data_IF_115781748128
#
_entry.id   IF_115781748128
#
_cell.length_a   1.000
_cell.length_b   1.000
_cell.length_c   1.000
_cell.angle_alpha   90.00
_cell.angle_beta   90.00
_cell.angle_gamma   90.00
#
_symmetry.space_group_name_H-M   'P 1'
#
loop_
_entity.id
_entity.type
_entity.pdbx_description
1 polymer ?
#
# COMPACT_ATOMS: atom_id res chain seq x y z
N UNK A 1 20.41 -25.97 32.26
CA UNK A 1 18.87 -25.67 33.47
C UNK A 1 17.68 -26.90 33.45
N UNK A 2 17.41 -27.71 33.75
CA UNK A 2 16.84 -28.73 33.98
C UNK A 2 15.53 -28.43 34.44
N UNK A 3 14.68 -28.74 33.29
CA UNK A 3 13.09 -28.09 32.84
C UNK A 3 12.00 -29.02 33.80
N UNK A 4 12.09 -28.39 35.22
CA UNK A 4 10.76 -29.30 35.89
C UNK A 4 9.61 -29.99 34.95
N UNK A 5 9.42 -30.82 34.59
CA UNK A 5 8.06 -31.36 33.85
C UNK A 5 7.30 -30.89 34.80
N UNK A 6 7.35 -31.51 35.94
CA UNK A 6 6.28 -31.75 37.73
C UNK A 6 5.60 -30.38 37.29
N UNK A 7 6.35 -29.23 37.22
CA UNK A 7 5.76 -27.53 37.56
C UNK A 7 4.58 -27.70 35.91
N UNK A 8 4.99 -28.32 34.84
CA UNK A 8 3.92 -27.71 33.88
C UNK A 8 2.82 -29.03 33.77
N UNK A 9 3.30 -29.80 34.56
CA UNK A 9 1.96 -30.59 34.21
C UNK A 9 1.01 -30.07 35.53
N UNK A 10 1.32 -29.64 36.81
CA UNK A 10 0.38 -28.92 37.50
C UNK A 10 -0.07 -27.94 37.26
N UNK A 11 0.33 -26.71 36.22
CA UNK A 11 -0.34 -25.57 35.53
C UNK A 11 -1.37 -26.51 34.40
N UNK A 12 -1.25 -27.32 33.65
CA UNK A 12 -1.90 -27.64 32.80
C UNK A 12 -3.22 -28.23 33.67
N UNK A 13 -3.41 -28.87 35.11
CA UNK A 13 -4.36 -29.27 35.91
C UNK A 13 -5.04 -28.65 36.35
N UNK A 14 -4.84 -27.30 36.31
CA UNK A 14 -5.07 -26.05 37.29
C UNK A 14 -5.84 -25.29 35.76
N UNK A 15 -5.94 -25.38 34.83
CA UNK A 15 -6.42 -24.92 33.72
C UNK A 15 -7.64 -25.42 33.48
N UNK A 16 -8.16 -27.09 33.66
CA UNK A 16 -8.93 -27.70 32.98
C UNK A 16 -9.72 -27.32 34.29
N UNK A 17 -9.48 -27.38 35.27
CA UNK A 17 -10.25 -27.64 36.95
C UNK A 17 -11.64 -25.74 36.66
N UNK A 18 -10.96 -25.15 36.10
CA UNK A 18 -11.30 -23.44 36.04
C UNK A 18 -11.96 -22.92 34.41
N UNK A 19 -12.10 -24.32 33.88
CA UNK A 19 -13.34 -24.00 32.15
C UNK A 19 -14.28 -24.73 32.61
N UNK A 20 -14.81 -25.60 33.75
CA UNK A 20 -15.66 -26.42 33.65
C UNK A 20 -16.96 -25.78 35.02
N UNK A 21 -16.55 -24.57 35.60
CA UNK A 21 -17.27 -23.32 36.39
C UNK A 21 -17.73 -22.54 36.17
N UNK A 22 -17.66 -22.14 34.63
CA UNK A 22 -18.04 -21.05 34.14
C UNK A 22 -18.82 -20.46 32.80
N UNK A 23 -19.94 -21.56 32.61
CA UNK A 23 -21.18 -22.12 31.98
C UNK A 23 -22.17 -22.03 32.63
N UNK A 24 -22.31 -21.83 33.69
CA UNK A 24 -23.46 -21.88 34.94
C UNK A 24 -24.13 -20.76 34.56
N UNK A 25 -23.92 -19.38 35.09
CA UNK A 25 -24.42 -18.49 35.81
C UNK A 25 -24.88 -16.27 35.24
N UNK A 26 -24.57 -16.91 33.44
CA UNK A 26 -24.23 -15.61 32.74
C UNK A 26 -26.26 -15.92 31.97
N UNK A 27 -27.39 -16.88 32.84
CA UNK A 27 -28.17 -16.70 31.95
C UNK A 27 -29.41 -16.15 33.15
N UNK A 28 -29.54 -14.66 33.62
CA UNK A 28 -31.07 -14.76 34.53
C UNK A 28 -31.07 -12.88 34.68
N UNK A 29 -29.76 -12.27 34.04
CA UNK A 29 -29.76 -10.80 34.16
C UNK A 29 -29.92 -9.96 33.04
N UNK A 30 -31.15 -10.38 32.50
CA UNK A 30 -31.32 -9.79 31.31
C UNK A 30 -32.82 -8.79 31.28
N UNK A 31 -33.78 -8.65 32.34
CA UNK A 31 -34.90 -8.37 32.38
C UNK A 31 -34.98 -6.74 33.77
N UNK A 32 -34.35 -5.99 33.38
CA UNK A 32 -35.09 -4.82 34.41
C UNK A 32 -33.70 -3.65 34.92
N UNK A 33 -32.85 -3.30 33.83
CA UNK A 33 -31.92 -2.30 33.91
C UNK A 33 -32.09 -1.39 32.34
N UNK A 34 -33.15 -1.82 31.87
CA UNK A 34 -33.61 -1.00 30.48
C UNK A 34 -34.36 0.10 30.73
N UNK A 35 -33.79 1.31 30.40
CA UNK A 35 -34.15 2.67 30.34
C UNK A 35 -33.62 3.93 30.76
N UNK A 36 -33.00 3.99 31.70
CA UNK A 36 -32.10 5.27 32.46
C UNK A 36 -30.51 5.14 32.85
N UNK A 37 -29.22 4.91 32.01
CA UNK A 37 -28.20 4.65 32.45
C UNK A 37 -27.29 4.24 31.25
N UNK A 38 -27.20 4.60 30.06
CA UNK A 38 -26.11 4.09 29.05
C UNK A 38 -26.18 4.94 28.33
N UNK A 39 -26.26 6.34 28.57
CA UNK A 39 -25.76 7.43 27.84
C UNK A 39 -24.76 8.00 28.30
N UNK A 40 -24.11 8.06 29.63
CA UNK A 40 -22.72 9.03 29.76
C UNK A 40 -21.73 8.27 30.09
N UNK A 41 -21.50 6.43 29.42
CA UNK A 41 -20.26 6.46 29.08
C UNK A 41 -19.80 6.32 27.84
N UNK A 42 -20.43 6.72 26.90
CA UNK A 42 -20.11 6.59 25.57
C UNK A 42 -19.09 8.05 24.72
N UNK A 43 -19.81 8.94 25.44
CA UNK A 43 -19.62 10.28 25.04
C UNK A 43 -17.89 10.97 26.35
N UNK A 44 -17.55 10.97 26.13
CA UNK A 44 -16.11 11.77 26.35
C UNK A 44 -16.42 13.15 26.44
N UNK A 45 -15.66 13.60 27.24
CA UNK A 45 -16.09 15.48 27.58
C UNK A 45 -16.03 15.74 26.22
N UNK A 46 -16.96 17.06 25.93
CA UNK A 46 -17.52 17.79 24.59
C UNK A 46 -16.09 18.13 24.16
N UNK A 47 -16.00 17.85 23.03
CA UNK A 47 -14.41 18.10 22.04
C UNK A 47 -15.63 19.50 21.53
N UNK A 48 -15.39 20.91 22.05
CA UNK A 48 -15.28 21.74 21.31
C UNK A 48 -15.10 21.60 19.81
N UNK A 49 -16.11 21.45 19.17
CA UNK A 49 -15.94 20.99 17.82
C UNK A 49 -15.32 22.56 17.26
N UNK A 50 -14.34 22.08 16.70
CA UNK A 50 -13.52 23.78 15.75
C UNK A 50 -14.31 23.47 14.61
N UNK A 51 -15.17 25.02 14.30
CA UNK A 51 -16.03 24.82 12.60
C UNK A 51 -15.19 24.64 11.61
N UNK A 52 -15.96 23.41 10.73
CA UNK A 52 -14.79 22.93 9.54
C UNK A 52 -15.12 24.33 9.15
N UNK A 53 -13.32 24.51 8.30
CA UNK A 53 -13.04 25.24 7.32
C UNK A 53 -13.91 25.37 6.26
N UNK A 54 -14.63 26.49 5.07
CA UNK A 54 -15.41 26.48 4.36
C UNK A 54 -14.90 26.03 3.70
N UNK A 55 -15.63 24.81 2.59
CA UNK A 55 -15.31 24.31 1.53
C UNK A 55 -14.42 25.19 -0.07
N UNK A 56 -13.32 25.35 0.16
CA UNK A 56 -12.82 26.15 -1.16
C UNK A 56 -13.45 25.01 -2.86
N UNK A 57 -13.70 26.23 -3.38
CA UNK A 57 -14.41 25.56 -4.86
C UNK A 57 -13.24 24.91 -5.59
N UNK A 58 -13.83 23.69 -6.21
CA UNK A 58 -12.50 22.57 -6.96
C UNK A 58 -11.44 23.50 -7.68
N UNK A 59 -10.35 23.38 -6.79
CA UNK A 59 -8.93 23.53 -7.17
C UNK A 59 -8.27 22.80 -8.18
N UNK A 60 -8.36 22.64 -9.68
CA UNK A 60 -7.79 21.97 -10.75
C UNK A 60 -6.37 21.69 -10.24
N UNK A 61 -5.46 20.80 -9.83
CA UNK A 61 -4.18 20.36 -9.14
C UNK A 61 -3.80 20.45 -10.46
N UNK A 62 -2.75 21.67 -11.03
CA UNK A 62 -1.77 20.95 -11.95
C UNK A 62 -1.22 20.10 -11.21
N UNK A 63 -0.85 19.10 -12.33
CA UNK A 63 -0.05 17.55 -11.95
C UNK A 63 1.21 18.38 -11.20
N UNK A 64 1.92 18.83 -12.02
CA UNK A 64 3.21 19.85 -11.16
C UNK A 64 3.20 20.52 -9.85
N UNK A 65 3.98 19.68 -9.16
CA UNK A 65 4.04 20.18 -7.59
C UNK A 65 5.33 21.53 -7.46
N UNK A 66 5.14 22.22 -6.84
CA UNK A 66 5.76 23.76 -6.40
C UNK A 66 7.67 22.60 -6.43
N UNK A 67 8.30 23.79 -6.40
CA UNK A 67 9.64 23.44 -6.00
C UNK A 67 9.82 22.86 -4.56
N UNK A 68 10.49 21.97 -4.53
CA UNK A 68 10.35 21.39 -3.27
C UNK A 68 9.80 20.41 -2.66
N UNK A 69 8.46 19.95 -3.58
CA UNK A 69 7.58 18.98 -3.25
C UNK A 69 7.58 18.09 -4.50
N UNK A 70 6.69 16.70 -4.21
CA UNK A 70 6.47 15.92 -4.81
C UNK A 70 5.34 15.69 -5.53
N UNK A 71 4.21 15.36 -6.52
CA UNK A 71 3.11 14.83 -6.56
C UNK A 71 3.12 13.41 -6.09
N UNK A 72 2.52 12.60 -5.51
CA UNK A 72 2.22 11.19 -4.93
C UNK A 72 0.46 10.88 -5.44
N UNK A 73 0.61 9.48 -5.87
CA UNK A 73 -0.59 8.90 -6.37
C UNK A 73 -1.26 8.26 -5.80
N UNK A 74 -2.35 8.24 -5.07
CA UNK A 74 -2.97 6.56 -4.28
C UNK A 74 -4.57 6.68 -5.11
N UNK A 75 -4.78 5.46 -5.87
CA UNK A 75 -5.81 4.94 -6.71
C UNK A 75 -6.59 6.31 -7.73
N UNK A 76 -7.50 6.90 -7.55
CA UNK A 76 -7.95 7.96 -7.99
C UNK A 76 -7.80 9.22 -7.48
N UNK A 77 -6.88 9.41 -6.66
CA UNK A 77 -6.45 10.56 -6.30
C UNK A 77 -4.94 10.83 -6.47
N UNK A 78 -4.37 12.66 -6.24
CA UNK A 78 -3.06 13.33 -6.26
C UNK A 78 -3.08 13.88 -4.61
N UNK A 79 -1.95 13.78 -4.28
CA UNK A 79 -1.37 14.99 -3.53
C UNK A 79 -0.25 14.99 -3.57
N UNK A 80 0.02 16.42 -2.96
CA UNK A 80 1.63 16.57 -2.92
C UNK A 80 2.31 17.00 -1.26
N UNK A 81 3.42 16.25 -1.17
CA UNK A 81 4.66 16.15 -0.26
C UNK A 81 5.71 17.07 -0.41
N UNK A 82 6.68 17.66 0.86
CA UNK A 82 7.89 17.56 0.50
C UNK A 82 8.69 16.51 -0.12
N UNK A 83 9.55 17.15 -1.12
CA UNK A 83 10.43 15.97 -1.69
C UNK A 83 11.15 15.27 -0.94
N UNK A 84 11.95 15.93 0.01
CA UNK A 84 12.34 14.92 1.11
C UNK A 84 11.60 14.27 2.08
N UNK A 85 10.55 13.58 1.36
CA UNK A 85 10.12 12.52 2.75
C UNK A 85 9.94 11.02 2.12
N UNK A 86 10.43 10.22 3.03
CA UNK A 86 10.96 9.19 2.42
C UNK A 86 9.62 8.46 2.35
N UNK A 87 9.41 6.83 1.81
CA UNK A 87 8.06 6.29 1.92
C UNK A 87 8.47 5.03 3.21
N UNK A 88 7.56 4.82 3.91
CA UNK A 88 7.23 3.54 4.52
C UNK A 88 6.25 2.96 4.89
N UNK A 89 5.88 2.31 5.87
CA UNK A 89 4.25 1.68 6.36
C UNK A 89 4.07 2.23 7.76
N UNK A 90 2.54 2.31 8.20
CA UNK A 90 2.57 2.98 9.07
C UNK A 90 2.58 2.11 9.90
N UNK A 91 3.18 2.14 11.08
CA UNK A 91 3.64 1.75 12.27
C UNK A 91 2.46 0.82 13.27
N UNK A 92 2.69 -0.53 12.97
CA UNK A 92 1.43 -1.33 13.57
C UNK A 92 1.31 -1.32 14.88
N UNK A 93 0.43 -2.29 15.36
CA UNK A 93 0.27 -2.49 16.78
C UNK A 93 1.51 -2.77 17.35
N UNK A 94 2.68 -3.37 16.59
CA UNK A 94 3.51 -4.07 17.11
C UNK A 94 4.71 -3.44 17.77
N UNK A 95 4.90 -2.40 17.93
CA UNK A 95 5.46 -0.88 18.12
C UNK A 95 6.25 -1.73 19.17
N UNK A 96 5.22 -2.59 20.25
CA UNK A 96 6.16 -2.43 21.83
C UNK A 96 6.72 -4.08 21.84
N UNK A 97 6.79 -4.76 21.27
CA UNK A 97 7.92 -5.54 21.04
C UNK A 97 9.40 -5.29 20.86
N UNK A 98 9.79 -4.98 19.93
CA UNK A 98 10.68 -4.80 19.36
C UNK A 98 11.61 -3.37 19.23
N UNK A 99 10.77 -2.44 19.74
CA UNK A 99 11.39 -1.48 20.04
C UNK A 99 11.60 -1.15 21.68
N UNK A 100 12.73 -0.24 21.50
CA UNK A 100 13.31 0.55 22.77
C UNK A 100 12.34 1.00 23.94
N UNK A 101 11.37 1.44 23.12
CA UNK A 101 9.83 2.30 23.56
C UNK A 101 10.14 3.78 23.41
N UNK A 102 11.34 3.78 22.98
CA UNK A 102 12.18 5.04 22.73
C UNK A 102 12.22 5.89 21.65
N UNK A 103 13.07 4.98 20.64
CA UNK A 103 13.46 5.32 19.33
C UNK A 103 12.10 4.44 18.31
N UNK A 104 11.72 5.84 17.42
CA UNK A 104 11.33 5.10 16.33
C UNK A 104 11.70 3.93 15.43
N UNK A 105 11.31 3.14 15.19
CA UNK A 105 12.08 1.81 13.72
C UNK A 105 13.05 3.19 12.97
N UNK A 106 14.27 2.32 12.56
CA UNK A 106 14.83 3.00 11.26
C UNK A 106 14.24 3.79 10.28
N UNK A 107 13.15 2.76 9.82
CA UNK A 107 12.52 3.48 8.30
C UNK A 107 11.35 4.57 9.18
N UNK A 108 10.98 4.66 10.07
CA UNK A 108 10.00 5.61 10.39
C UNK A 108 11.23 6.83 11.54
N UNK A 109 12.63 6.84 10.96
CA UNK A 109 13.47 8.47 11.77
C UNK A 109 13.23 9.07 10.77
N UNK A 110 12.74 9.73 9.37
CA UNK A 110 12.03 10.43 9.05
C UNK A 110 10.85 10.46 8.24
N UNK A 111 10.42 11.63 8.25
CA UNK A 111 9.27 12.30 7.49
C UNK A 111 9.37 11.17 6.45
N UNK A 112 7.79 10.71 5.82
CA UNK A 112 7.63 9.88 5.39
C UNK A 112 5.70 9.63 4.68
N UNK A 113 5.46 8.70 3.44
CA UNK A 113 4.72 8.95 2.67
C UNK A 113 3.92 7.09 3.05
N UNK A 114 2.96 6.85 3.56
CA UNK A 114 2.39 5.84 3.82
C UNK A 114 1.51 5.27 2.72
N UNK A 115 1.59 4.50 1.25
CA UNK A 115 0.23 4.48 0.31
C UNK A 115 -0.16 2.98 0.57
N UNK A 116 -0.88 3.29 1.54
CA UNK A 116 -1.81 1.93 2.02
C UNK A 116 -1.05 0.33 2.12
N UNK A 117 -0.40 0.29 2.35
CA UNK A 117 0.63 -0.56 2.50
C UNK A 117 1.21 -0.89 4.03
N UNK A 118 0.38 -1.97 4.31
CA UNK A 118 -0.20 -2.50 5.56
C UNK A 118 1.27 -3.33 5.31
N UNK A 119 2.07 -2.49 7.15
CA UNK A 119 3.39 -3.60 7.54
C UNK A 119 3.21 -4.92 7.63
N UNK A 120 3.63 -5.99 8.05
CA UNK A 120 3.11 -7.20 8.90
C UNK A 120 3.55 -7.16 10.16
N UNK A 121 1.78 -6.34 10.64
CA UNK A 121 1.45 -6.72 12.01
C UNK A 121 1.40 -7.76 12.91
N UNK A 122 2.38 -7.63 13.92
CA UNK A 122 2.05 -9.29 14.54
C UNK A 122 0.69 -8.65 15.54
N UNK A 123 -0.51 -9.40 15.87
CA UNK A 123 -1.47 -9.45 16.26
C UNK A 123 -1.29 -9.41 18.23
N UNK A 124 -0.85 -8.44 18.88
CA UNK A 124 -0.52 -8.28 19.97
C UNK A 124 -1.58 -6.87 20.58
N UNK A 125 -1.51 -6.87 21.66
CA UNK A 125 -2.43 -6.37 22.53
C UNK A 125 -1.01 -5.06 23.08
N UNK A 126 -0.88 -4.50 22.22
CA UNK A 126 0.25 -3.58 23.02
C UNK A 126 -0.19 -2.29 23.04
N UNK A 127 -0.53 -1.06 24.05
CA UNK A 127 -0.92 -0.18 24.21
C UNK A 127 -1.24 0.76 22.94
N UNK A 128 -2.20 1.68 23.44
CA UNK A 128 -1.55 2.99 22.06
C UNK A 128 0.10 3.45 22.16
N UNK A 129 0.55 3.51 21.30
CA UNK A 129 1.61 4.14 20.65
C UNK A 129 1.75 5.53 20.89
N UNK A 130 2.82 5.48 21.65
CA UNK A 130 3.13 6.88 22.87
C UNK A 130 3.48 7.94 21.44
N UNK A 131 3.15 9.32 22.03
CA UNK A 131 3.78 10.22 20.75
C UNK A 131 5.07 10.28 20.53
N UNK A 132 6.08 9.69 21.29
CA UNK A 132 7.39 9.93 20.74
C UNK A 132 7.71 9.24 19.89
N UNK A 133 7.29 8.43 19.71
CA UNK A 133 7.18 7.17 18.02
C UNK A 133 6.40 7.41 17.20
N UNK A 134 6.04 8.53 17.51
CA UNK A 134 5.00 9.62 15.74
C UNK A 134 6.38 9.94 15.18
N UNK A 135 6.17 9.60 14.03
CA UNK A 135 7.08 10.69 12.86
C UNK A 135 6.17 11.38 11.96
N UNK A 136 6.73 12.52 11.18
CA UNK A 136 5.65 13.11 10.53
C UNK A 136 5.44 12.13 9.25
N UNK A 137 4.29 12.02 8.68
CA UNK A 137 3.70 11.57 7.88
C UNK A 137 2.37 11.94 6.88
N UNK A 138 2.38 10.94 6.17
CA UNK A 138 0.56 11.18 5.45
C UNK A 138 0.30 9.60 5.30
N UNK A 139 -0.66 9.61 5.70
CA UNK A 139 -1.29 7.99 4.81
C UNK A 139 -2.26 7.97 4.55
N UNK A 140 -2.26 7.15 3.51
CA UNK A 140 -3.66 7.35 2.52
C UNK A 140 -4.29 5.61 2.60
N UNK A 141 -5.36 5.40 2.84
CA UNK A 141 -6.20 4.49 2.58
C UNK A 141 -7.68 4.65 2.31
N UNK A 142 -8.64 3.04 1.57
CA UNK A 142 -9.60 3.57 1.48
C UNK A 142 -10.36 3.61 2.38
N UNK A 143 -11.22 4.76 2.57
CA UNK A 143 -12.34 4.74 3.73
C UNK A 143 -13.20 4.36 4.04
N UNK A 144 -13.02 4.24 5.49
CA UNK A 144 -14.01 3.30 6.28
C UNK A 144 -15.38 3.89 6.88
N UNK A 145 -16.65 4.10 6.37
CA UNK A 145 -17.69 4.65 7.30
C UNK A 145 -18.21 5.88 6.42
N UNK A 146 -18.56 6.83 7.36
CA UNK A 146 -18.54 8.00 7.04
C UNK A 146 -17.90 9.25 7.54
N UNK A 147 -16.73 8.75 7.97
CA UNK A 147 -15.80 9.28 8.79
C UNK A 147 -15.64 11.26 8.51
N UNK A 148 -16.05 11.61 9.58
CA UNK A 148 -15.95 13.16 9.02
C UNK A 148 -14.05 13.69 8.98
N UNK A 149 -14.27 15.35 8.26
CA UNK A 149 -12.92 15.57 8.77
C UNK A 149 -12.72 15.73 10.37
N UNK A 150 -11.56 15.45 10.65
CA UNK A 150 -11.55 15.26 12.06
C UNK A 150 -9.40 16.34 11.96
N UNK A 151 -9.74 16.63 13.31
CA UNK A 151 -8.39 17.17 13.27
C UNK A 151 -8.85 17.02 15.23
N UNK A 152 -7.50 16.40 15.55
CA UNK A 152 -7.19 15.94 16.96
C UNK A 152 -5.36 16.31 16.86
N UNK A 153 -5.24 16.56 18.43
CA UNK A 153 -3.97 17.09 18.60
C UNK A 153 -3.50 15.84 19.87
N UNK A 154 -2.21 14.66 19.16
CA UNK A 154 -1.72 13.50 19.97
C UNK A 154 -0.55 14.05 20.33
N UNK A 155 0.14 14.58 21.62
CA UNK A 155 1.05 15.25 22.38
C UNK A 155 1.37 16.69 21.58
N UNK A 156 2.79 16.36 21.04
CA UNK A 156 3.26 17.52 19.83
C UNK A 156 2.42 17.41 18.64
N UNK A 157 1.93 16.61 18.04
CA UNK A 157 1.20 16.14 16.78
C UNK A 157 0.23 16.58 16.57
N UNK A 158 -0.06 17.60 15.55
CA UNK A 158 -1.23 17.24 14.86
C UNK A 158 -1.67 16.39 13.93
N UNK A 159 -2.79 15.84 13.88
CA UNK A 159 -3.21 14.79 13.38
C UNK A 159 -4.92 15.07 12.06
N UNK A 160 -4.54 15.35 11.33
CA UNK A 160 -5.45 16.11 10.47
C UNK A 160 -6.23 14.88 9.16
N UNK A 161 -7.16 14.57 9.20
CA UNK A 161 -8.03 13.60 7.93
C UNK A 161 -8.95 14.38 7.49
N UNK A 162 -8.75 14.20 6.25
CA UNK A 162 -10.51 14.64 5.17
C UNK A 162 -10.51 13.38 4.20
N UNK A 163 -11.20 13.48 3.75
CA UNK A 163 -11.80 12.60 2.91
C UNK A 163 -11.91 13.19 1.54
N UNK A 164 -11.40 12.20 0.50
CA UNK A 164 -11.24 12.67 -1.27
C UNK A 164 -11.81 11.43 -1.49
N UNK A 165 -13.16 11.95 -2.42
CA UNK A 165 -13.66 10.77 -2.89
C UNK A 165 -13.61 9.42 -1.48
N UNK A 166 -13.29 8.19 -2.12
CA UNK A 166 -13.79 6.80 -1.48
C UNK A 166 -11.96 6.77 -0.56
N UNK A 167 -10.82 7.83 -0.72
CA UNK A 167 -10.24 7.64 -0.26
C UNK A 167 -9.72 8.58 1.29
N UNK A 168 -9.15 8.16 2.42
CA UNK A 168 -8.91 8.93 3.33
C UNK A 168 -7.89 9.10 3.28
N UNK A 169 -7.54 10.70 3.68
CA UNK A 169 -6.27 11.17 3.83
C UNK A 169 -5.99 11.83 5.16
N UNK A 170 -4.87 11.27 5.71
CA UNK A 170 -4.30 11.39 7.00
C UNK A 170 -2.78 11.75 6.72
N UNK A 171 -2.89 13.24 7.79
CA UNK A 171 -1.54 13.96 8.04
C UNK A 171 -1.26 13.86 9.46
N UNK A 172 0.43 13.73 9.77
CA UNK A 172 0.46 13.21 10.94
C UNK A 172 1.75 14.46 10.87
N UNK A 173 1.63 15.84 11.80
CA UNK A 173 2.47 17.06 11.72
C UNK A 173 2.94 17.56 12.84
N UNK A 174 3.99 17.79 13.62
CA UNK A 174 4.36 18.92 14.60
C UNK A 174 4.12 20.55 13.97
N UNK A 175 3.91 21.11 12.42
CA UNK A 175 3.65 22.05 11.98
C UNK A 175 2.22 21.72 11.05
N UNK A 176 0.94 22.26 11.90
CA UNK A 176 -0.21 22.41 11.63
C UNK A 176 -0.30 22.73 10.30
N UNK A 177 -0.19 24.04 9.45
CA UNK A 177 0.19 24.66 8.42
C UNK A 177 0.34 23.57 7.44
N UNK A 178 1.70 23.29 7.68
CA UNK A 178 1.95 22.25 6.74
C UNK A 178 1.39 20.83 6.43
N UNK A 179 0.31 20.35 7.64
CA UNK A 179 -0.67 19.35 7.21
C UNK A 179 -1.69 20.02 6.43
N UNK A 180 -2.04 20.65 6.73
CA UNK A 180 -3.32 21.81 6.05
C UNK A 180 -2.29 22.05 4.44
N UNK A 181 -1.59 22.38 3.91
CA UNK A 181 -0.96 22.85 2.72
C UNK A 181 -1.11 21.08 2.20
N UNK A 182 -1.09 20.22 2.60
CA UNK A 182 -0.82 18.36 2.59
C UNK A 182 -2.49 18.32 1.99
N UNK A 183 -3.16 18.47 2.81
CA UNK A 183 -4.19 18.13 2.87
C UNK A 183 -5.21 18.98 1.68
N UNK A 184 -4.78 19.92 1.60
CA UNK A 184 -5.67 20.92 0.67
C UNK A 184 -5.00 20.51 -0.55
N UNK A 185 -3.79 19.97 -1.08
CA UNK A 185 -3.71 19.42 -2.06
C UNK A 185 -4.07 18.23 -2.62
N UNK A 186 -4.76 17.70 -2.02
CA UNK A 186 -5.37 16.15 -1.95
C UNK A 186 -6.63 16.35 -3.02
N UNK A 187 -6.45 16.21 -3.89
CA UNK A 187 -7.51 15.75 -5.04
C UNK A 187 -7.77 14.64 -6.04
N UNK A 188 -9.18 14.51 -6.47
CA UNK A 188 -9.47 13.54 -7.53
C UNK A 188 -8.49 13.72 -8.74
N UNK A 189 -7.22 12.60 -9.18
CA UNK A 189 -6.68 12.21 -10.75
C UNK A 189 -7.40 12.67 -11.68
N UNK A 190 -7.23 13.94 -12.80
CA UNK A 190 -8.18 13.61 -14.01
C UNK A 190 -7.29 12.79 -14.86
N UNK A 191 -8.16 12.42 -15.84
CA UNK A 191 -7.88 11.04 -16.54
C UNK A 191 -6.35 11.81 -17.52
N UNK A 192 -5.96 12.77 -17.91
CA UNK A 192 -5.68 13.58 -19.02
C UNK A 192 -3.98 13.45 -19.34
N UNK A 193 -3.20 12.66 -18.32
CA UNK A 193 -1.82 12.64 -18.37
C UNK A 193 -1.32 11.32 -18.43
N UNK A 194 -0.37 11.41 -19.62
CA UNK A 194 0.21 10.19 -20.56
C UNK A 194 1.47 9.89 -19.34
N UNK A 195 1.71 10.45 -18.68
CA UNK A 195 2.71 9.66 -17.44
C UNK A 195 2.01 9.56 -16.18
N UNK A 196 1.11 9.27 -16.20
CA UNK A 196 -0.33 8.38 -15.30
C UNK A 196 -0.22 7.65 -15.44
N UNK A 197 -0.11 6.45 -14.09
CA UNK A 197 -0.84 5.40 -13.68
C UNK A 197 -2.30 5.72 -14.12
N UNK A 198 -3.35 4.69 -14.78
CA UNK A 198 -4.13 4.44 -14.73
C UNK A 198 -4.84 4.69 -13.48
N UNK A 199 -5.61 4.85 -12.72
CA UNK A 199 -6.30 4.58 -11.91
C UNK A 199 -6.52 2.95 -11.30
N UNK A 200 -6.75 2.17 -12.32
CA UNK A 200 -7.18 0.91 -12.29
C UNK A 200 -6.83 0.10 -13.67
N UNK A 201 -6.04 -0.75 -13.32
CA UNK A 201 -5.50 -1.85 -14.32
C UNK A 201 -6.28 -3.08 -15.16
N UNK A 202 -6.25 -3.54 -15.95
CA UNK A 202 -6.78 -4.54 -16.77
C UNK A 202 -6.60 -5.75 -15.69
N UNK A 203 -5.40 -5.91 -14.97
CA UNK A 203 -5.44 -7.03 -14.65
C UNK A 203 -5.82 -7.35 -12.97
N UNK A 204 -6.56 -5.92 -12.61
CA UNK A 204 -7.50 -5.95 -11.50
C UNK A 204 -8.85 -7.21 -11.55
N UNK A 205 -9.30 -6.97 -13.03
CA UNK A 205 -10.38 -7.84 -13.52
C UNK A 205 -9.97 -9.29 -14.14
N UNK A 206 -8.94 -9.25 -14.79
CA UNK A 206 -8.12 -9.98 -15.56
C UNK A 206 -6.89 -10.80 -15.51
N UNK A 207 -6.53 -11.25 -14.44
CA UNK A 207 -4.70 -11.55 -14.45
C UNK A 207 -4.48 -11.86 -15.67
N UNK A 208 -4.96 -12.69 -16.61
CA UNK A 208 -4.39 -12.94 -18.05
C UNK A 208 -4.74 -12.03 -18.84
N UNK A 209 -4.95 -10.78 -18.74
CA UNK A 209 -5.83 -8.97 -19.75
C UNK A 209 -4.23 -8.94 -19.93
N UNK A 210 -3.25 -8.94 -21.44
CA UNK A 210 -2.61 -8.18 -22.51
C UNK A 210 -2.68 -6.99 -22.49
N UNK A 211 -2.13 -6.16 -22.50
CA UNK A 211 -1.53 -4.97 -23.12
C UNK A 211 -2.92 -4.81 -24.67
N UNK A 212 -3.32 -3.90 -24.68
CA UNK A 212 -4.14 -3.50 -25.51
C UNK A 212 -3.37 -3.16 -26.88
N UNK A 213 -2.88 -2.58 -27.27
CA UNK A 213 -2.26 -2.52 -28.48
C UNK A 213 -0.40 -3.28 -28.32
N UNK A 214 -0.44 -4.38 -28.84
CA UNK A 214 0.62 -5.30 -28.98
C UNK A 214 1.51 -4.24 -29.71
N UNK A 215 3.16 -4.62 -29.07
CA UNK A 215 4.45 -4.41 -29.66
C UNK A 215 4.93 -5.27 -29.81
N UNK A 216 6.61 -4.65 -30.16
CA UNK A 216 7.58 -5.96 -30.47
C UNK A 216 8.48 -5.25 -29.66
N UNK A 217 8.73 -5.38 -27.94
CA UNK A 217 9.89 -4.57 -27.39
C UNK A 217 11.20 -4.43 -28.11
N UNK A 218 11.80 -5.72 -28.97
CA UNK A 218 12.78 -5.52 -29.29
C UNK A 218 12.79 -4.16 -30.78
N UNK A 219 11.95 -3.93 -31.24
CA UNK A 219 11.86 -2.91 -32.15
C UNK A 219 12.02 -1.55 -31.35
N UNK A 220 11.51 -1.26 -29.86
CA UNK A 220 12.33 -0.19 -29.34
C UNK A 220 13.97 0.19 -29.26
N UNK A 221 13.97 1.28 -29.57
CA UNK A 221 15.00 1.52 -29.56
C UNK A 221 15.48 2.51 -28.30
N UNK A 222 14.96 3.10 -28.22
CA UNK A 222 15.29 4.13 -27.02
C UNK A 222 13.86 4.14 -26.01
N UNK A 223 13.91 4.93 -24.81
CA UNK A 223 12.86 5.38 -23.91
C UNK A 223 13.40 6.22 -23.13
N UNK A 224 12.62 7.84 -23.27
CA UNK A 224 12.80 8.84 -22.65
C UNK A 224 12.14 9.03 -21.55
N UNK A 225 11.62 7.50 -20.72
CA UNK A 225 11.41 7.20 -19.36
C UNK A 225 10.67 5.98 -19.54
N UNK A 226 10.47 4.94 -18.27
CA UNK A 226 9.65 3.76 -17.78
C UNK A 226 9.09 4.41 -16.74
N UNK A 227 7.40 4.69 -16.57
CA UNK A 227 6.93 4.77 -15.70
C UNK A 227 6.20 3.23 -14.92
N UNK A 228 6.14 2.77 -13.62
CA UNK A 228 6.18 1.55 -13.10
C UNK A 228 5.15 1.76 -12.08
N UNK A 229 3.93 1.22 -12.41
CA UNK A 229 2.54 1.54 -12.22
C UNK A 229 2.15 0.24 -11.09
N UNK A 230 2.21 0.39 -9.86
CA UNK A 230 1.81 -0.78 -9.41
C UNK A 230 0.49 -0.76 -8.24
N UNK A 231 -0.76 -1.63 -9.04
CA UNK A 231 -2.05 -2.16 -8.49
C UNK A 231 -2.33 -3.02 -7.48
N UNK A 232 -3.20 -3.25 -6.68
CA UNK A 232 -3.84 -4.10 -5.78
C UNK A 232 -4.68 -4.86 -6.74
N UNK A 233 -4.92 -5.67 -5.91
CA UNK A 233 -5.52 -6.98 -6.56
C UNK A 233 -6.72 -7.96 -5.87
N UNK A 234 -6.63 -7.30 -4.36
CA UNK A 234 -7.35 -8.04 -3.31
C UNK A 234 -9.07 -7.58 -3.64
N UNK A 235 -9.28 -7.77 -2.78
CA UNK A 235 -10.97 -7.74 -2.34
C UNK A 235 -11.94 -6.59 -3.12
N UNK A 236 -13.40 -6.64 -3.61
CA UNK A 236 -13.93 -5.08 -4.19
C UNK A 236 -13.39 -4.18 -2.63
N UNK A 237 -13.10 -3.39 -3.31
CA UNK A 237 -13.00 -1.88 -2.34
C UNK A 237 -11.03 -1.83 -2.09
N UNK A 238 -10.32 -3.02 -2.64
CA UNK A 238 -8.79 -2.09 -2.11
C UNK A 238 -7.92 -2.35 -3.51
N UNK A 239 -8.70 -2.39 -4.83
CA UNK A 239 -8.31 -2.55 -5.93
C UNK A 239 -8.11 -0.82 -6.57
N UNK A 240 -7.22 -1.28 -7.50
CA UNK A 240 -6.56 0.06 -8.23
C UNK A 240 -5.30 0.83 -8.32
N UNK A 241 -4.41 1.99 -8.22
CA UNK A 241 -3.16 2.07 -8.00
C UNK A 241 -2.77 2.46 -6.97
N UNK A 242 -2.08 1.13 -6.53
CA UNK A 242 -1.36 1.38 -5.03
C UNK A 242 -0.04 2.49 -5.48
N UNK A 243 0.78 1.98 -6.41
CA UNK A 243 2.12 3.16 -5.78
C UNK A 243 2.02 3.37 -7.62
N UNK A 244 3.32 4.85 -7.79
CA UNK A 244 3.98 4.88 -9.07
C UNK A 244 5.35 5.41 -8.92
N UNK A 245 6.47 4.70 -9.65
CA UNK A 245 7.92 5.62 -9.92
C UNK A 245 8.03 5.65 -11.03
N UNK A 246 9.24 6.13 -11.47
CA UNK A 246 9.34 6.72 -12.62
C UNK A 246 11.10 6.57 -13.12
N UNK A 247 11.44 5.82 -14.07
CA UNK A 247 12.89 6.21 -14.31
C UNK A 247 12.88 6.89 -15.53
N UNK A 248 13.96 7.72 -15.57
CA UNK A 248 14.27 8.22 -16.63
C UNK A 248 15.71 8.22 -17.21
N UNK A 249 16.10 8.81 -18.35
CA UNK A 249 17.62 8.83 -18.40
C UNK A 249 18.17 7.06 -18.60
N UNK A 250 19.33 7.28 -18.42
CA UNK A 250 20.36 6.10 -18.25
C UNK A 250 19.76 4.98 -17.74
N UNK A 251 18.90 4.91 -16.38
CA UNK A 251 18.40 3.94 -15.41
C UNK A 251 16.83 3.58 -16.71
N UNK A 252 16.41 4.07 -17.27
CA UNK A 252 15.00 3.49 -17.88
C UNK A 252 15.59 2.83 -19.43
N UNK A 253 17.05 3.23 -20.23
CA UNK A 253 17.62 2.84 -20.74
C UNK A 253 18.03 1.19 -20.41
N UNK A 254 18.70 1.60 -19.51
CA UNK A 254 19.11 -0.24 -18.89
C UNK A 254 18.02 -0.91 -18.47
N UNK A 255 16.79 -0.53 -18.17
CA UNK A 255 15.82 -1.61 -17.78
C UNK A 255 15.39 -1.82 -19.25
N UNK A 256 15.11 -1.17 -20.51
CA UNK A 256 15.09 -1.51 -21.72
C UNK A 256 15.53 -2.43 -22.34
N UNK A 257 16.78 -2.35 -21.87
CA UNK A 257 18.04 -3.09 -22.46
C UNK A 257 18.34 -4.59 -21.69
N UNK A 258 17.86 -4.78 -20.60
CA UNK A 258 17.82 -5.79 -19.72
C UNK A 258 16.43 -6.74 -20.00
N UNK A 259 15.12 -5.89 -20.49
CA UNK A 259 14.09 -6.65 -20.94
C UNK A 259 14.52 -7.13 -22.11
N UNK A 260 14.90 -6.28 -23.33
CA UNK A 260 14.92 -6.89 -24.71
C UNK A 260 16.28 -8.05 -24.81
N UNK A 261 17.09 -7.98 -24.01
CA UNK A 261 18.03 -9.27 -23.50
C UNK A 261 17.65 -10.53 -22.84
N UNK A 262 16.06 -10.24 -22.32
CA UNK A 262 15.69 -11.71 -21.71
C UNK A 262 15.05 -12.45 -23.06
N UNK A 263 15.45 -14.24 -22.59
CA UNK A 263 14.55 -15.15 -23.29
C UNK A 263 13.52 -14.61 -23.24
N UNK A 264 13.12 -14.82 -24.80
CA UNK A 264 11.44 -15.59 -24.96
C UNK A 264 11.30 -16.51 -24.33
N UNK A 265 9.64 -15.89 -23.79
CA UNK A 265 9.15 -16.92 -22.97
C UNK A 265 8.27 -18.04 -23.90
N UNK A 266 8.36 -19.01 -24.27
CA UNK A 266 7.62 -19.82 -25.09
C UNK A 266 6.25 -20.08 -24.58
N UNK A 267 5.78 -19.72 -23.22
CA UNK A 267 4.34 -19.85 -22.80
C UNK A 267 4.09 -18.97 -22.60
N UNK A 268 3.03 -18.41 -23.73
CA UNK A 268 1.99 -17.27 -23.81
C UNK A 268 0.68 -16.68 -23.23
N UNK A 269 -0.06 -18.30 -23.13
CA UNK A 269 -1.28 -18.33 -22.22
C UNK A 269 -1.50 -18.18 -21.03
N UNK A 270 -1.32 -17.51 -20.21
CA UNK A 270 -1.90 -17.34 -19.16
C UNK A 270 -3.43 -18.11 -18.43
N UNK A 271 -3.29 -19.20 -17.98
CA UNK A 271 -4.26 -19.59 -17.36
C UNK A 271 -4.68 -19.41 -15.95
N UNK A 272 -5.19 -18.49 -15.25
CA UNK A 272 -4.93 -18.31 -13.50
C UNK A 272 -5.13 -18.74 -12.48
N UNK A 273 -4.46 -19.89 -12.00
CA UNK A 273 -4.43 -20.77 -10.75
C UNK A 273 -5.79 -20.28 -10.29
N UNK A 274 -6.46 -20.55 -9.72
CA UNK A 274 -7.52 -20.04 -9.04
C UNK A 274 -7.27 -19.93 -7.35
N UNK A 275 -6.11 -20.04 -7.34
CA UNK A 275 -5.45 -19.70 -5.67
C UNK A 275 -4.17 -18.87 -6.13
N UNK A 276 -4.15 -17.99 -6.33
CA UNK A 276 -2.96 -17.04 -6.60
C UNK A 276 -3.35 -15.82 -5.41
N UNK A 277 -2.79 -15.85 -4.63
CA UNK A 277 -2.35 -15.01 -3.86
C UNK A 277 -1.40 -13.64 -4.15
N UNK A 278 -1.35 -13.29 -5.44
CA UNK A 278 -0.69 -11.87 -6.08
C UNK A 278 -1.45 -10.93 -5.05
N UNK A 279 -0.77 -10.08 -4.08
CA UNK A 279 -1.41 -8.80 -3.76
C UNK A 279 -1.52 -7.55 -4.51
N UNK A 280 -0.64 -8.11 -5.67
CA UNK A 280 -0.32 -6.80 -6.46
C UNK A 280 0.38 -6.98 -7.72
N UNK A 281 -0.37 -6.41 -8.82
CA UNK A 281 0.02 -6.22 -9.99
C UNK A 281 0.82 -5.00 -10.32
N UNK A 282 2.24 -5.65 -11.56
CA UNK A 282 2.97 -4.43 -12.01
C UNK A 282 2.65 -3.81 -13.16
N UNK A 283 2.68 -2.56 -13.96
CA UNK A 283 2.42 -2.45 -15.83
C UNK A 283 3.20 -1.52 -15.85
N UNK A 284 3.95 -1.38 -16.65
CA UNK A 284 4.75 -0.67 -17.66
C UNK A 284 4.39 0.33 -18.23
N UNK A 285 4.87 1.79 -18.29
CA UNK A 285 4.57 2.56 -19.56
C UNK A 285 5.95 2.99 -20.26
N UNK A 286 6.50 2.94 -21.35
CA UNK A 286 7.79 3.18 -22.29
C UNK A 286 6.82 3.85 -23.36
N UNK A 287 7.95 5.47 -22.45
CA UNK A 287 7.68 6.47 -23.53
C UNK A 287 8.98 6.30 -24.23
N UNK A 288 8.65 6.31 -25.54
CA UNK A 288 9.54 6.46 -26.74
C UNK A 288 9.31 7.65 -27.87
N UNK A 289 9.78 7.98 -28.63
CA UNK A 289 10.00 8.66 -29.62
C UNK A 289 8.60 8.51 -30.55
N UNK A 290 8.33 7.24 -30.65
CA UNK A 290 6.86 6.92 -31.40
C UNK A 290 6.02 6.43 -30.42
N UNK A 291 6.12 7.36 -28.53
CA UNK A 291 4.94 7.21 -28.50
C UNK A 291 4.84 6.60 -26.91
N UNK A 292 3.60 6.14 -26.04
CA UNK A 292 4.02 5.06 -25.23
C UNK A 292 3.14 4.03 -25.15
N UNK A 293 4.46 2.98 -24.94
CA UNK A 293 3.75 1.67 -24.82
C UNK A 293 3.48 0.79 -23.39
N UNK A 294 2.33 -0.12 -23.57
CA UNK A 294 2.34 -0.51 -22.32
C UNK A 294 3.00 -2.20 -22.39
N UNK A 295 3.32 -2.74 -20.77
CA UNK A 295 4.07 -3.36 -21.07
C UNK A 295 3.29 -4.10 -19.36
N UNK A 296 2.80 -5.86 -19.35
CA UNK A 296 2.85 -5.73 -18.22
C UNK A 296 3.36 -6.77 -17.55
N UNK A 297 4.17 -6.95 -16.56
CA UNK A 297 5.00 -7.83 -15.45
C UNK A 297 3.98 -8.86 -15.10
N UNK A 298 4.21 -9.99 -15.38
CA UNK A 298 3.64 -10.87 -14.76
C UNK A 298 3.94 -11.96 -13.81
N UNK A 299 3.62 -12.26 -12.66
CA UNK A 299 4.16 -12.95 -11.68
C UNK A 299 4.36 -13.79 -11.70
N UNK A 300 3.31 -14.97 -12.14
CA UNK A 300 3.36 -16.06 -11.93
C UNK A 300 2.76 -17.07 -13.22
N UNK A 301 2.66 -18.46 -12.74
CA UNK A 301 2.21 -19.66 -13.80
C UNK A 301 0.67 -19.28 -14.33
N UNK A 302 0.72 -20.04 -15.73
CA UNK A 302 -0.34 -21.17 -16.23
C UNK A 302 -0.04 -22.38 -15.84
N UNK A 303 -1.33 -22.65 -15.60
CA UNK A 303 -1.22 -23.96 -15.49
C UNK A 303 -1.01 -25.25 -15.52
N UNK A 304 0.02 -24.99 -16.97
CA UNK A 304 0.06 -26.51 -17.55
C UNK A 304 0.68 -26.96 -17.49
N UNK A 305 1.71 -27.14 -15.98
CA UNK A 305 2.64 -28.10 -14.97
C UNK A 305 3.31 -28.59 -15.69
N UNK A 306 4.15 -28.09 -16.66
CA UNK A 306 5.27 -28.06 -17.66
C UNK A 306 6.37 -27.18 -17.09
N UNK A 307 8.08 -27.74 -16.13
CA UNK A 307 9.34 -26.69 -15.84
C UNK A 307 9.45 -26.11 -17.10
N UNK A 308 10.52 -25.33 -17.18
CA UNK A 308 10.62 -24.24 -16.42
C UNK A 308 9.93 -23.29 -16.38
N UNK A 309 9.86 -22.50 -15.10
CA UNK A 309 8.77 -21.28 -14.68
C UNK A 309 9.05 -20.14 -15.51
N UNK A 310 7.90 -19.67 -15.12
CA UNK A 310 8.45 -18.16 -16.07
C UNK A 310 7.07 -17.10 -16.21
N UNK A 311 6.96 -16.40 -14.95
CA UNK A 311 6.21 -15.01 -15.19
C UNK A 311 7.60 -14.02 -16.69
N UNK A 312 7.13 -13.21 -16.86
CA UNK A 312 7.67 -12.17 -17.59
C UNK A 312 7.40 -11.20 -17.53
N UNK A 313 7.81 -9.87 -19.07
CA UNK A 313 7.23 -9.14 -19.51
C UNK A 313 6.82 -9.34 -20.85
N UNK A 314 5.34 -8.93 -20.75
CA UNK A 314 4.66 -9.29 -21.64
C UNK A 314 3.77 -7.79 -23.06
N UNK A 315 4.56 -7.88 -23.91
CA UNK A 315 4.25 -6.85 -24.72
C UNK A 315 3.07 -6.84 -25.72
N UNK A 316 2.18 -7.88 -25.18
CA UNK A 316 0.92 -8.56 -25.96
C UNK A 316 1.46 -8.85 -27.48
N UNK A 317 2.56 -9.45 -27.75
CA UNK A 317 3.24 -10.48 -28.40
C UNK A 317 3.55 -11.27 -28.50
N UNK A 318 4.44 -10.97 -27.57
CA UNK A 318 5.78 -11.91 -26.85
C UNK A 318 6.03 -11.89 -25.41
N UNK A 319 6.14 -12.82 -24.94
CA UNK A 319 6.53 -12.54 -23.47
C UNK A 319 8.32 -12.92 -23.67
N UNK A 320 8.84 -11.85 -22.42
CA UNK A 320 10.00 -12.19 -22.32
C UNK A 320 10.00 -12.62 -20.87
N UNK A 321 11.31 -13.45 -20.46
CA UNK A 321 11.75 -14.12 -19.09
C UNK A 321 11.58 -13.12 -18.24
N UNK A 322 11.15 -13.29 -17.08
CA UNK A 322 11.38 -12.12 -16.16
C UNK A 322 12.62 -12.43 -15.33
N UNK A 323 13.98 -11.77 -15.81
CA UNK A 323 15.28 -12.04 -15.23
C UNK A 323 15.04 -11.66 -13.88
N UNK A 324 16.12 -12.14 -12.91
CA UNK A 324 16.52 -10.80 -12.03
C UNK A 324 17.10 -9.68 -12.13
N UNK A 325 18.07 -9.57 -13.00
CA UNK A 325 18.39 -8.14 -13.18
C UNK A 325 17.52 -7.15 -13.75
N UNK A 326 16.65 -7.74 -14.60
CA UNK A 326 15.61 -6.72 -15.15
C UNK A 326 14.52 -6.79 -13.51
N UNK A 327 14.35 -7.24 -13.33
CA UNK A 327 12.97 -7.25 -11.94
C UNK A 327 13.71 -6.70 -10.95
N UNK A 328 15.12 -6.28 -10.56
CA UNK A 328 15.17 -5.95 -8.77
C UNK A 328 15.35 -3.99 -9.91
N UNK A 329 15.46 -3.67 -10.91
CA UNK A 329 15.45 -2.63 -11.17
C UNK A 329 13.99 -2.07 -11.11
N UNK A 330 12.80 -2.54 -11.08
CA UNK A 330 11.76 -2.41 -10.82
C UNK A 330 11.23 -2.03 -9.02
N UNK A 331 12.23 -2.33 -8.35
CA UNK A 331 11.82 -2.09 -7.05
C UNK A 331 12.57 -1.03 -6.56
N UNK A 332 11.57 0.30 -7.35
CA UNK A 332 12.38 1.92 -6.67
C UNK A 332 11.23 1.56 -5.96
N UNK A 333 11.47 2.64 -4.95
CA UNK A 333 10.62 2.97 -4.07
C UNK A 333 9.47 4.41 -4.92
N UNK A 334 8.13 4.25 -4.83
CA UNK A 334 7.37 3.09 -3.85
C UNK A 334 6.95 1.44 -4.43
N UNK A 335 7.32 1.65 -5.12
CA UNK A 335 7.26 0.41 -5.82
C UNK A 335 7.98 -1.19 -4.47
N UNK A 336 7.69 -1.54 -4.03
CA UNK A 336 7.75 -2.68 -3.34
C UNK A 336 6.81 -4.12 -3.21
N UNK A 337 7.71 -5.03 -3.09
CA UNK A 337 6.71 -6.21 -3.25
C UNK A 337 6.71 -6.98 -2.24
N UNK A 338 5.99 -7.15 -1.03
CA UNK A 338 6.09 -7.98 0.79
C UNK A 338 5.63 -9.07 0.65
N UNK A 339 4.56 -9.87 -0.55
CA UNK A 339 4.30 -11.23 -0.60
C UNK A 339 4.53 -11.66 -2.07
N UNK A 340 5.95 -12.05 -2.37
CA UNK A 340 5.95 -12.50 -3.57
C UNK A 340 6.53 -13.89 -3.69
N UNK A 341 5.55 -14.77 -4.44
CA UNK A 341 6.13 -16.21 -4.31
C UNK A 341 6.28 -16.58 -6.13
N UNK A 342 6.74 -17.62 -6.40
CA UNK A 342 7.37 -17.83 -7.55
C UNK A 342 8.54 -16.66 -8.49
N UNK A 343 8.54 -16.90 -9.67
CA UNK A 343 9.76 -16.08 -10.10
C UNK A 343 9.45 -14.70 -9.69
N UNK A 344 8.95 -14.25 -9.46
CA UNK A 344 8.83 -12.06 -9.33
C UNK A 344 9.45 -12.42 -7.47
N UNK A 345 8.86 -13.58 -6.65
CA UNK A 345 9.43 -13.72 -5.65
C UNK A 345 11.38 -14.02 -5.83
N UNK A 346 11.57 -15.39 -6.35
CA UNK A 346 13.01 -15.67 -6.77
C UNK A 346 13.73 -14.57 -7.29
N UNK A 347 13.15 -13.86 -8.27
CA UNK A 347 14.15 -12.85 -9.72
C UNK A 347 13.68 -11.39 -9.11
N UNK A 348 13.18 -11.06 -8.11
CA UNK A 348 13.09 -9.69 -7.69
C UNK A 348 13.57 -9.45 -6.09
N UNK A 349 13.06 -10.56 -5.25
CA UNK A 349 13.78 -10.81 -3.78
C UNK A 349 14.88 -11.44 -3.23
N UNK A 350 15.02 -12.67 -4.37
CA UNK A 350 16.49 -13.52 -4.12
C UNK A 350 17.75 -12.89 -4.56
#
# INVERSE_FOLDING_TARGET
GEINLAAVHRRAKIRRANRLTAVGVAAVLVLLASVIGVRELLFGPPQLAVPAPAKVPGRASSDAAPPGWRTEYYRDITFQVPDSWGYAFEPGSDWCIDSDGRTPAPEHRRPYVALGQAGVVRDILCPDMPARLLTEHVAVQPAEGSAAIAACKSGAYWVLTERVGAISVRVVSTDRALAERILASAVRATANNTRACPAHSRLEADLAARPRDPFKIGEIESVSSVVICQYDLGARGSRGLRAKAELTGAPAQALLAKIKKAPANPHTACDPETSSNLDVALELRLTSEQGARELNVRGRRCPDGVDPPGGGFDDGNTVRTLTQEACRMLLVPPIALYGAIGDVGQNCLG
#
